data_IF_457231274235
#
_entry.id   IF_457231274235
#
_cell.length_a   1.000
_cell.length_b   1.000
_cell.length_c   1.000
_cell.angle_alpha   90.00
_cell.angle_beta   90.00
_cell.angle_gamma   90.00
#
_symmetry.space_group_name_H-M   'P 1'
#
loop_
_entity.id
_entity.type
_entity.pdbx_description
1 polymer ?
#
# COMPACT_ATOMS: atom_id res chain seq x y z
N UNK A 1 -26.94 -13.09 -14.81
CA UNK A 1 -25.80 -13.17 -15.75
C UNK A 1 -26.34 -13.14 -16.91
N UNK A 2 -27.15 -14.01 -17.14
CA UNK A 2 -28.05 -13.80 -18.71
C UNK A 2 -28.35 -12.78 -19.87
N UNK A 3 -28.91 -11.93 -18.69
CA UNK A 3 -29.43 -10.91 -19.62
C UNK A 3 -28.22 -9.24 -20.20
N UNK A 4 -27.06 -9.42 -19.55
CA UNK A 4 -25.82 -8.47 -20.09
C UNK A 4 -25.06 -8.79 -20.56
N UNK A 5 -24.97 -10.08 -20.61
CA UNK A 5 -24.18 -10.56 -21.88
C UNK A 5 -24.01 -10.53 -23.80
N UNK A 6 -25.15 -10.25 -24.00
CA UNK A 6 -25.09 -9.93 -25.56
C UNK A 6 -24.44 -8.62 -25.44
N UNK A 7 -24.17 -7.71 -24.57
CA UNK A 7 -24.22 -6.40 -24.68
C UNK A 7 -22.69 -6.03 -24.43
N UNK A 8 -22.19 -6.71 -23.88
CA UNK A 8 -21.03 -6.53 -23.11
C UNK A 8 -19.67 -7.71 -23.63
N UNK A 9 -18.96 -6.76 -24.02
CA UNK A 9 -17.63 -7.59 -24.80
C UNK A 9 -16.51 -7.79 -23.82
N UNK A 10 -16.14 -8.25 -22.90
CA UNK A 10 -14.78 -8.81 -21.73
C UNK A 10 -14.03 -9.82 -22.75
N UNK A 11 -12.21 -9.04 -22.80
CA UNK A 11 -11.74 -9.82 -23.14
C UNK A 11 -10.21 -9.12 -21.66
N UNK A 12 -9.97 -11.01 -20.88
CA UNK A 12 -9.13 -10.27 -19.69
C UNK A 12 -8.03 -10.24 -20.44
N UNK A 13 -7.26 -8.92 -19.40
CA UNK A 13 -5.88 -8.26 -19.98
C UNK A 13 -4.89 -9.50 -20.31
N UNK A 14 -5.30 -10.29 -19.23
CA UNK A 14 -3.61 -11.22 -19.24
C UNK A 14 -4.27 -11.94 -20.76
N UNK A 15 -5.14 -12.54 -21.23
CA UNK A 15 -5.04 -13.52 -22.26
C UNK A 15 -4.90 -13.01 -23.89
N UNK A 16 -5.42 -11.53 -24.00
CA UNK A 16 -5.27 -10.60 -25.03
C UNK A 16 -4.02 -9.90 -25.26
N UNK A 17 -3.18 -10.17 -23.51
CA UNK A 17 -1.71 -9.14 -23.91
C UNK A 17 -0.39 -10.26 -23.77
N UNK A 18 -0.91 -11.68 -23.15
CA UNK A 18 0.28 -12.93 -22.92
C UNK A 18 0.98 -12.62 -24.28
N UNK A 19 0.71 -12.53 -25.48
CA UNK A 19 1.33 -12.67 -26.65
C UNK A 19 1.34 -11.49 -27.48
N UNK A 20 1.61 -10.03 -26.61
CA UNK A 20 1.71 -8.90 -27.42
C UNK A 20 2.36 -8.08 -26.26
N UNK A 21 2.73 -8.35 -25.32
CA UNK A 21 3.53 -7.42 -24.02
C UNK A 21 4.58 -8.28 -23.39
N UNK A 22 5.90 -7.66 -22.92
CA UNK A 22 6.83 -8.53 -22.14
C UNK A 22 6.11 -9.04 -21.21
N UNK A 23 6.39 -10.16 -20.68
CA UNK A 23 6.99 -10.69 -19.14
C UNK A 23 6.43 -10.00 -18.70
N UNK A 24 5.35 -10.09 -17.16
CA UNK A 24 5.06 -9.33 -16.34
C UNK A 24 5.21 -10.63 -14.88
N UNK A 25 6.10 -10.16 -13.89
CA UNK A 25 6.28 -10.74 -12.63
C UNK A 25 5.50 -9.79 -11.43
N UNK A 26 4.85 -10.15 -10.89
CA UNK A 26 3.72 -9.43 -9.38
C UNK A 26 4.35 -9.98 -7.97
N UNK A 27 5.30 -9.47 -6.97
CA UNK A 27 5.73 -9.74 -5.94
C UNK A 27 4.60 -8.50 -4.84
N UNK A 28 3.64 -9.71 -4.20
CA UNK A 28 3.52 -9.70 -2.82
C UNK A 28 4.48 -9.61 -1.55
N UNK A 29 4.89 -8.11 -0.92
CA UNK A 29 5.63 -8.19 0.05
C UNK A 29 5.45 -7.84 1.32
N UNK A 30 5.45 -8.66 2.10
CA UNK A 30 4.54 -8.62 3.45
C UNK A 30 6.25 -8.09 4.15
N UNK A 31 6.08 -6.60 4.69
CA UNK A 31 6.55 -6.04 5.06
C UNK A 31 6.15 -5.96 6.81
N UNK A 32 7.32 -6.28 7.63
CA UNK A 32 7.16 -6.42 9.52
C UNK A 32 7.14 -4.47 9.59
N UNK A 33 6.26 -4.86 10.68
CA UNK A 33 5.90 -3.28 11.52
C UNK A 33 7.24 -2.87 11.72
N UNK A 34 7.95 -1.87 11.87
CA UNK A 34 9.06 -1.19 13.03
C UNK A 34 8.45 -1.43 14.31
N UNK A 35 9.46 -1.30 15.00
CA UNK A 35 8.99 -1.83 16.83
C UNK A 35 8.34 -0.09 17.14
N UNK A 36 8.38 0.47 17.00
CA UNK A 36 7.97 1.97 16.86
C UNK A 36 7.02 1.99 16.60
N UNK A 37 5.98 1.44 15.30
CA UNK A 37 4.91 1.34 14.62
C UNK A 37 3.61 -0.01 15.12
N UNK A 38 4.73 -1.14 15.78
CA UNK A 38 4.03 -2.50 15.93
C UNK A 38 3.77 -1.79 17.51
N UNK A 39 4.42 -1.15 18.43
CA UNK A 39 3.54 -0.39 19.73
C UNK A 39 2.20 0.26 19.37
N UNK A 40 3.10 1.45 18.73
CA UNK A 40 1.70 2.37 18.26
C UNK A 40 0.28 1.83 18.00
N UNK A 41 0.60 0.91 17.16
CA UNK A 41 -0.54 -0.05 16.62
C UNK A 41 -1.76 -0.91 17.48
N UNK A 42 -0.51 -1.20 18.51
CA UNK A 42 -1.31 -2.27 19.83
C UNK A 42 -1.92 -1.21 20.64
N UNK A 43 -1.25 -0.18 20.92
CA UNK A 43 -2.01 1.04 21.65
C UNK A 43 -3.21 1.78 20.96
N UNK A 44 -2.96 2.25 19.63
CA UNK A 44 -4.09 2.60 19.60
C UNK A 44 -5.35 1.91 18.76
N UNK A 45 -4.87 0.74 18.96
CA UNK A 45 -6.37 -0.75 18.93
C UNK A 45 -6.82 -0.79 20.45
N UNK A 46 -6.16 -0.53 21.04
CA UNK A 46 -6.94 -0.66 22.37
C UNK A 46 -7.53 0.92 23.17
N UNK A 47 -7.02 2.11 22.48
CA UNK A 47 -7.87 2.96 22.76
C UNK A 47 -8.92 2.88 21.83
N UNK A 48 -9.42 2.79 20.41
CA UNK A 48 -10.21 2.55 19.56
C UNK A 48 -11.12 1.28 19.66
N UNK A 49 -11.04 0.71 20.54
CA UNK A 49 -11.71 -0.55 20.73
C UNK A 49 -13.05 -0.33 21.33
N UNK A 50 -13.18 0.19 22.10
CA UNK A 50 -13.99 1.00 22.69
C UNK A 50 -15.13 2.07 22.20
N UNK A 51 -14.66 2.68 20.73
CA UNK A 51 -15.41 3.09 20.09
C UNK A 51 -15.98 2.80 19.42
N UNK A 52 -15.32 1.34 18.33
CA UNK A 52 -15.40 1.18 17.49
C UNK A 52 -16.81 -0.36 17.78
N UNK A 53 -16.12 -0.65 18.86
CA UNK A 53 -16.99 -2.32 19.45
C UNK A 53 -18.52 -1.48 19.85
N UNK A 54 -18.23 -0.82 20.59
CA UNK A 54 -19.29 -0.37 21.64
C UNK A 54 -20.08 0.26 21.99
N UNK A 55 -20.69 0.56 20.47
CA UNK A 55 -21.79 1.98 19.97
C UNK A 55 -22.07 2.94 20.69
N UNK A 56 -21.23 3.79 21.24
CA UNK A 56 -21.55 4.69 21.92
C UNK A 56 -21.29 6.68 21.01
N UNK A 57 -22.21 7.12 21.21
CA UNK A 57 -22.25 8.48 19.94
C UNK A 57 -21.42 9.38 20.48
N UNK A 58 -19.99 9.18 20.79
CA UNK A 58 -18.77 9.81 20.41
C UNK A 58 -17.52 9.19 20.47
N UNK A 59 -17.57 7.89 19.79
CA UNK A 59 -16.67 7.04 19.36
C UNK A 59 -15.95 7.84 17.99
N UNK A 60 -14.50 7.08 17.68
CA UNK A 60 -13.74 7.47 16.76
C UNK A 60 -14.62 6.43 15.63
N UNK A 61 -15.18 6.98 14.62
CA UNK A 61 -16.08 5.50 13.91
C UNK A 61 -15.27 4.85 12.62
N UNK A 62 -16.01 4.09 12.92
CA UNK A 62 -14.70 2.50 11.96
C UNK A 62 -14.22 2.89 10.92
N UNK A 63 -14.60 3.42 9.70
CA UNK A 63 -13.79 4.08 8.68
C UNK A 63 -12.64 5.02 9.45
N UNK A 64 -12.72 5.89 10.14
CA UNK A 64 -11.80 6.65 10.64
C UNK A 64 -10.90 5.86 11.38
N UNK A 65 -10.80 5.15 12.34
CA UNK A 65 -9.92 4.17 12.68
C UNK A 65 -9.23 3.17 11.65
N UNK A 66 -10.04 2.89 10.56
CA UNK A 66 -9.27 2.06 9.49
C UNK A 66 -8.32 2.98 8.92
N UNK A 67 -8.85 4.01 8.62
CA UNK A 67 -8.00 5.10 7.88
C UNK A 67 -6.57 5.45 8.75
N UNK A 68 -6.83 5.47 10.07
CA UNK A 68 -5.57 6.15 11.02
C UNK A 68 -4.97 4.57 11.08
N UNK A 69 -5.22 3.25 10.78
CA UNK A 69 -4.07 2.45 10.85
C UNK A 69 -3.44 2.42 9.94
N UNK A 70 -4.37 2.40 8.51
CA UNK A 70 -3.28 2.83 7.32
C UNK A 70 -1.73 4.02 7.38
N UNK A 71 -2.89 4.76 7.51
CA UNK A 71 -1.55 5.84 7.85
C UNK A 71 0.12 5.07 8.89
N UNK A 72 -0.84 4.51 10.04
CA UNK A 72 0.44 4.11 10.93
C UNK A 72 1.20 3.13 10.20
N UNK A 73 0.36 2.10 9.11
CA UNK A 73 0.98 1.04 8.31
C UNK A 73 2.05 1.83 7.28
N UNK A 74 1.38 2.64 7.30
CA UNK A 74 2.62 3.79 6.00
C UNK A 74 3.56 4.42 6.96
N UNK A 75 3.51 5.24 7.45
CA UNK A 75 4.54 5.65 8.42
C UNK A 75 4.36 6.18 9.99
N UNK A 76 4.81 6.00 11.33
CA UNK A 76 3.95 6.57 12.44
C UNK A 76 4.39 8.44 12.46
N UNK A 77 5.49 8.60 11.94
CA UNK A 77 5.57 10.23 11.84
C UNK A 77 3.92 10.74 11.09
N UNK A 78 3.62 10.00 10.11
CA UNK A 78 2.24 10.89 9.17
C UNK A 78 1.50 10.80 10.26
N UNK A 79 1.04 9.88 10.74
CA UNK A 79 -0.02 9.39 12.11
C UNK A 79 0.51 11.15 13.20
N UNK A 80 1.62 10.88 13.40
CA UNK A 80 1.97 12.03 14.73
C UNK A 80 1.57 12.91 14.83
N UNK A 81 2.58 13.18 13.28
CA UNK A 81 2.76 15.37 12.85
C UNK A 81 1.27 15.22 12.15
N UNK A 82 1.10 17.07 12.58
CA UNK A 82 -0.31 17.41 11.73
C UNK A 82 0.24 17.71 10.37
N UNK A 83 -0.59 17.30 9.50
CA UNK A 83 -0.01 17.31 7.88
C UNK A 83 -0.44 18.54 7.88
N UNK A 84 0.22 19.68 7.67
CA UNK A 84 -0.08 21.05 6.92
C UNK A 84 -0.88 20.78 6.43
N UNK A 85 -2.24 20.65 6.25
CA UNK A 85 -3.03 20.96 4.75
C UNK A 85 -3.41 19.53 3.78
N UNK A 86 -3.36 18.39 4.91
CA UNK A 86 -4.50 17.65 4.18
C UNK A 86 -5.15 17.29 3.69
N UNK A 87 -6.02 17.64 2.78
CA UNK A 87 -6.85 17.64 2.59
C UNK A 87 -7.29 16.15 1.54
N UNK A 88 -7.50 14.85 2.47
CA UNK A 88 -8.13 13.90 2.11
C UNK A 88 -9.35 14.13 1.34
N UNK A 89 -9.11 14.52 -0.09
CA UNK A 89 -10.50 14.47 -1.02
C UNK A 89 -11.48 13.30 -1.34
N UNK A 90 -11.98 12.85 -0.29
CA UNK A 90 -13.50 12.49 -0.10
C UNK A 90 -14.33 13.08 -0.91
N UNK A 91 -15.19 12.93 -1.85
CA UNK A 91 -16.39 13.09 -2.56
C UNK A 91 -16.84 14.87 -2.24
N UNK A 92 -16.64 15.54 -3.25
CA UNK A 92 -17.74 16.27 -3.56
C UNK A 92 -17.74 16.55 -5.03
N UNK A 93 -18.65 15.64 -5.32
CA UNK A 93 -19.41 15.82 -6.56
C UNK A 93 -20.46 16.58 -6.21
N UNK A 94 -20.99 17.74 -7.03
CA UNK A 94 -22.36 18.41 -7.22
C UNK A 94 -23.35 18.44 -6.13
N UNK A 95 -23.50 20.18 -5.64
CA UNK A 95 -24.46 20.04 -4.74
C UNK A 95 -24.33 21.64 -4.35
N UNK A 96 -24.92 22.94 -4.65
CA UNK A 96 -25.01 23.93 -3.80
C UNK A 96 -24.51 24.71 -3.33
N UNK A 97 -23.92 26.09 -3.07
CA UNK A 97 -23.86 26.95 -2.15
C UNK A 97 -24.35 27.16 -1.26
N UNK A 98 -24.42 27.31 0.24
CA UNK A 98 -24.31 28.90 1.19
C UNK A 98 -24.15 28.11 2.83
N UNK A 99 -23.36 29.50 3.48
CA UNK A 99 -22.92 29.41 4.69
C UNK A 99 -21.48 29.21 5.42
N UNK A 100 -21.02 30.17 5.58
CA UNK A 100 -20.19 30.61 6.55
C UNK A 100 -19.21 29.77 7.39
N UNK A 101 -17.84 30.48 7.34
CA UNK A 101 -16.75 29.66 7.24
C UNK A 101 -16.66 28.95 8.97
N UNK A 102 -16.76 27.81 9.38
CA UNK A 102 -16.20 26.90 10.58
C UNK A 102 -14.80 26.67 9.54
N UNK A 103 -14.42 26.86 10.32
CA UNK A 103 -12.92 25.90 9.97
C UNK A 103 -12.76 24.80 10.23
N UNK A 104 -13.86 23.50 9.42
CA UNK A 104 -13.53 21.94 10.32
C UNK A 104 -11.89 21.57 10.10
N UNK A 105 -11.92 21.52 11.19
CA UNK A 105 -10.72 20.50 11.75
C UNK A 105 -10.60 19.28 10.73
N UNK A 106 -9.63 19.17 10.07
CA UNK A 106 -8.96 17.99 8.85
C UNK A 106 -9.96 16.65 9.54
N UNK A 107 -10.76 16.09 9.06
CA UNK A 107 -11.48 14.87 9.36
C UNK A 107 -10.53 13.61 10.02
N UNK A 108 -9.15 13.78 9.74
CA UNK A 108 -8.29 13.04 9.93
C UNK A 108 -7.11 12.78 10.82
N UNK A 109 -7.48 14.43 11.36
CA UNK A 109 -6.01 14.19 12.84
C UNK A 109 -6.11 13.68 14.05
N UNK A 110 -5.39 13.42 14.59
CA UNK A 110 -5.43 12.67 16.16
C UNK A 110 -5.78 13.68 16.99
N UNK A 111 -6.31 13.46 17.74
CA UNK A 111 -6.68 14.62 19.01
C UNK A 111 -5.52 14.69 19.60
N UNK A 112 -4.82 15.95 20.60
CA UNK A 112 -3.84 15.80 20.98
C UNK A 112 -3.42 14.68 22.13
N UNK A 113 -4.33 14.66 23.02
CA UNK A 113 -4.44 13.13 24.41
C UNK A 113 -4.23 12.14 23.23
N UNK A 114 -4.94 11.95 21.94
CA UNK A 114 -4.61 10.35 21.77
C UNK A 114 -3.04 10.14 21.13
N UNK A 115 -2.52 11.37 20.44
CA UNK A 115 -0.93 11.60 20.49
C UNK A 115 0.05 11.22 21.90
N UNK A 116 -0.28 12.23 22.79
CA UNK A 116 0.03 11.81 23.69
C UNK A 116 0.38 10.38 24.57
N UNK A 117 -0.94 9.82 24.39
CA UNK A 117 -0.88 8.43 25.12
C UNK A 117 -0.61 7.64 24.23
N UNK A 118 -0.42 7.83 23.02
CA UNK A 118 0.20 6.66 22.03
C UNK A 118 1.91 6.90 21.90
N UNK A 119 2.25 7.93 22.43
CA UNK A 119 3.63 8.33 22.63
C UNK A 119 4.08 7.67 24.05
N UNK A 120 3.24 7.90 24.80
CA UNK A 120 3.69 7.76 26.04
C UNK A 120 3.87 5.56 26.44
N UNK A 121 3.73 4.93 24.93
CA UNK A 121 3.91 3.66 24.91
C UNK A 121 4.83 2.97 23.74
N UNK A 122 5.76 4.28 23.52
CA UNK A 122 6.98 3.95 22.51
C UNK A 122 7.98 3.32 23.41
N UNK A 123 8.32 1.96 22.85
CA UNK A 123 9.13 1.34 23.46
C UNK A 123 10.83 2.16 24.14
N UNK A 124 11.55 1.68 24.90
CA UNK A 124 12.39 2.69 25.13
C UNK A 124 13.94 2.53 24.32
N UNK A 125 14.43 3.93 23.89
CA UNK A 125 15.65 4.15 23.31
C UNK A 125 15.08 4.07 21.66
N UNK A 126 13.30 4.44 21.41
CA UNK A 126 12.81 4.61 20.41
C UNK A 126 13.04 5.95 19.54
N UNK A 127 12.97 6.36 18.89
CA UNK A 127 12.83 7.35 18.20
C UNK A 127 11.57 8.29 18.36
N UNK A 128 11.01 9.34 18.81
CA UNK A 128 9.58 9.83 19.16
C UNK A 128 9.11 10.28 17.82
N UNK A 129 8.06 9.72 17.33
CA UNK A 129 7.62 9.96 15.18
C UNK A 129 7.77 11.98 15.64
N UNK A 130 7.24 12.38 16.52
CA UNK A 130 7.05 13.43 17.03
C UNK A 130 8.45 14.48 16.89
N UNK A 131 9.42 14.03 17.02
CA UNK A 131 10.05 14.42 17.03
C UNK A 131 11.17 15.11 15.74
N UNK A 132 11.27 16.24 15.05
CA UNK A 132 11.63 17.22 14.05
C UNK A 132 12.84 16.66 13.33
N UNK A 133 13.87 16.39 14.68
CA UNK A 133 15.21 16.07 13.97
C UNK A 133 15.41 14.43 13.49
N UNK A 134 13.97 13.59 14.02
CA UNK A 134 14.00 12.58 13.13
C UNK A 134 13.81 12.37 12.17
N UNK A 135 13.79 12.10 10.64
CA UNK A 135 12.93 12.24 8.84
C UNK A 135 12.06 11.00 9.31
N UNK A 136 11.04 11.37 8.80
CA UNK A 136 9.97 10.58 8.45
C UNK A 136 10.02 9.26 7.65
N UNK A 137 11.30 9.23 6.58
CA UNK A 137 11.36 8.06 6.55
C UNK A 137 13.13 7.32 6.81
N UNK A 138 12.59 7.44 8.28
CA UNK A 138 14.16 6.84 8.84
C UNK A 138 13.15 5.39 9.27
N UNK A 139 14.19 3.86 9.03
CA UNK A 139 13.58 2.80 8.83
C UNK A 139 12.87 2.32 9.90
N UNK A 140 13.28 2.81 11.58
CA UNK A 140 12.44 2.54 12.86
C UNK A 140 11.06 3.97 12.63
N UNK A 141 11.05 4.34 11.45
CA UNK A 141 9.65 5.11 11.53
C UNK A 141 8.71 4.03 10.99
N UNK A 142 9.07 3.51 10.02
CA UNK A 142 8.21 2.55 8.74
C UNK A 142 9.10 1.66 8.27
N UNK A 143 8.52 -0.18 8.37
CA UNK A 143 8.98 -0.98 7.87
C UNK A 143 8.87 -1.23 6.20
N UNK A 144 7.49 -0.49 5.82
CA UNK A 144 7.81 -0.49 4.55
C UNK A 144 8.38 -0.06 3.87
N UNK A 145 8.59 1.49 4.49
CA UNK A 145 10.03 2.74 3.72
C UNK A 145 11.23 1.98 3.96
N UNK A 146 11.55 1.48 5.44
CA UNK A 146 12.83 0.26 5.39
C UNK A 146 12.92 -0.80 3.90
N UNK A 147 12.28 -1.19 3.34
CA UNK A 147 12.53 -1.98 2.32
C UNK A 147 12.39 -1.43 1.08
N UNK A 148 11.48 0.04 0.84
CA UNK A 148 11.86 0.78 -0.30
C UNK A 148 12.62 1.08 -0.26
N UNK A 149 13.07 1.70 0.42
CA UNK A 149 14.50 2.67 0.37
C UNK A 149 15.65 1.78 0.20
N UNK A 150 15.37 0.01 0.67
CA UNK A 150 16.84 -0.90 0.08
C UNK A 150 16.61 -0.87 -1.28
N UNK A 151 14.58 -1.44 -1.89
CA UNK A 151 15.32 -1.82 -3.24
C UNK A 151 15.14 -0.73 -3.86
N UNK A 152 15.53 0.67 -3.51
CA UNK A 152 15.61 1.31 -4.71
C UNK A 152 16.90 1.87 -4.44
N UNK A 153 17.70 1.67 -3.22
CA UNK A 153 19.39 1.57 -3.20
C UNK A 153 19.87 0.53 -4.06
N UNK A 154 19.07 -0.66 -3.83
CA UNK A 154 19.85 -1.89 -4.52
C UNK A 154 19.31 -1.60 -6.18
N UNK A 155 18.32 -1.13 -6.69
CA UNK A 155 18.28 -0.93 -7.67
C UNK A 155 19.15 0.11 -8.58
N UNK A 156 19.49 1.02 -7.97
CA UNK A 156 20.54 1.92 -8.39
C UNK A 156 21.61 1.18 -8.38
N UNK A 157 22.35 0.26 -7.75
CA UNK A 157 23.43 -0.21 -7.71
C UNK A 157 23.99 -1.40 -8.37
N UNK A 158 22.68 -1.69 -9.15
CA UNK A 158 22.48 -2.50 -9.91
C UNK A 158 22.24 -2.03 -11.35
N UNK A 159 21.89 -1.21 -11.42
CA UNK A 159 22.11 0.20 -12.83
C UNK A 159 23.43 0.65 -13.10
N UNK A 160 24.06 0.87 -12.05
CA UNK A 160 25.52 0.95 -12.32
C UNK A 160 26.12 0.06 -12.77
N UNK A 161 25.99 -1.00 -12.49
CA UNK A 161 27.46 -2.53 -12.85
C UNK A 161 26.34 -3.03 -14.36
N UNK A 162 25.50 -2.72 -15.05
CA UNK A 162 25.20 -2.78 -16.07
C UNK A 162 25.84 -1.74 -17.20
N UNK A 163 26.70 -1.71 -17.18
CA UNK A 163 27.53 -1.25 -18.66
C UNK A 163 26.40 -1.86 -20.00
N UNK A 164 25.95 -0.53 -20.59
CA UNK A 164 25.39 -0.69 -21.90
C UNK A 164 24.08 -0.97 -22.26
N UNK A 165 23.39 -1.33 -21.40
CA UNK A 165 21.90 -1.60 -20.76
C UNK A 165 20.83 -0.56 -20.20
N UNK A 166 20.00 0.08 -20.81
CA UNK A 166 19.01 1.16 -20.51
C UNK A 166 18.97 0.77 -18.77
N UNK A 167 18.77 1.88 -17.93
CA UNK A 167 18.77 1.66 -16.88
C UNK A 167 17.23 1.71 -16.16
N UNK A 168 17.03 0.13 -15.29
CA UNK A 168 15.52 0.23 -14.91
C UNK A 168 15.04 1.57 -14.34
N UNK A 169 13.68 1.64 -14.50
CA UNK A 169 13.12 3.07 -14.31
C UNK A 169 11.83 1.88 -13.32
N UNK A 170 11.30 3.20 -12.36
CA UNK A 170 10.47 2.74 -11.10
C UNK A 170 9.44 3.49 -11.24
N UNK A 171 8.05 3.01 -11.01
CA UNK A 171 6.68 4.23 -10.53
C UNK A 171 6.43 3.88 -8.89
N UNK A 172 6.45 4.66 -8.46
CA UNK A 172 5.89 4.59 -7.49
C UNK A 172 4.71 5.04 -6.89
N UNK A 173 3.73 4.10 -6.27
CA UNK A 173 2.14 4.79 -6.27
C UNK A 173 1.93 4.49 -4.98
N UNK A 174 1.03 6.08 -4.53
CA UNK A 174 0.31 6.05 -3.18
C UNK A 174 -0.84 6.46 -3.21
N UNK A 175 -1.97 6.41 -2.62
CA UNK A 175 -2.95 6.98 -2.38
C UNK A 175 -3.03 8.07 -1.78
N UNK A 176 -1.52 8.43 -1.03
CA UNK A 176 -1.53 9.55 0.13
C UNK A 176 -0.82 10.58 -0.59
N UNK A 177 -0.80 11.83 -0.27
CA UNK A 177 0.01 12.76 -0.98
C UNK A 177 1.76 13.04 -0.07
N UNK A 178 1.01 12.93 1.10
CA UNK A 178 1.66 13.45 2.05
C UNK A 178 2.71 12.34 2.18
N UNK A 179 2.07 10.77 2.57
CA UNK A 179 3.28 9.46 1.99
C UNK A 179 4.30 9.58 0.97
N UNK A 180 4.08 10.41 -0.14
CA UNK A 180 4.55 10.65 -1.88
C UNK A 180 5.55 11.57 -1.33
N UNK A 181 5.48 12.46 -0.25
CA UNK A 181 6.69 13.62 0.52
C UNK A 181 7.24 12.74 1.08
N UNK A 182 7.45 11.86 1.72
CA UNK A 182 8.14 11.21 2.85
C UNK A 182 8.53 10.00 1.87
N UNK A 183 8.05 9.36 0.18
CA UNK A 183 8.98 8.53 -0.21
C UNK A 183 9.85 9.40 -0.85
N UNK A 184 9.39 10.72 -1.51
CA UNK A 184 10.42 11.66 -2.18
C UNK A 184 11.46 12.09 -0.88
N UNK A 185 11.36 11.87 -0.13
CA UNK A 185 12.82 12.56 0.96
C UNK A 185 13.66 10.89 0.86
N UNK A 186 13.19 9.58 0.92
CA UNK A 186 13.21 8.26 0.74
C UNK A 186 14.34 8.05 -0.01
N UNK A 187 13.51 8.37 -1.30
CA UNK A 187 14.54 8.43 -3.10
C UNK A 187 16.08 9.33 -2.54
N UNK A 188 15.77 10.11 -2.32
CA UNK A 188 17.05 11.38 -1.69
C UNK A 188 18.52 10.90 -1.09
N UNK A 189 17.69 9.77 -0.08
CA UNK A 189 18.44 9.26 0.78
C UNK A 189 19.15 7.92 0.40
N UNK A 190 18.32 7.31 -0.65
CA UNK A 190 19.00 6.36 -1.23
C UNK A 190 19.80 6.64 -2.32
N UNK A 191 20.07 7.55 -2.42
CA UNK A 191 20.99 8.08 -3.74
C UNK A 191 20.07 8.31 -4.78
N UNK A 192 18.58 8.21 -5.19
CA UNK A 192 18.19 8.68 -6.41
C UNK A 192 18.44 10.08 -6.57
N UNK A 193 19.39 10.37 -7.62
CA UNK A 193 19.64 11.49 -8.35
C UNK A 193 18.27 12.57 -8.87
N UNK A 194 17.38 12.26 -9.49
CA UNK A 194 16.36 12.82 -9.90
C UNK A 194 14.87 12.05 -9.82
N UNK A 195 13.79 12.36 -9.27
CA UNK A 195 12.67 12.46 -9.25
C UNK A 195 11.88 13.26 -9.77
N UNK A 196 10.46 12.52 -10.74
CA UNK A 196 9.41 12.96 -11.07
C UNK A 196 7.74 12.85 -10.11
N UNK A 197 7.31 13.71 -9.85
CA UNK A 197 5.93 13.44 -9.57
C UNK A 197 4.94 14.09 -10.19
N UNK A 198 3.72 13.65 -9.85
CA UNK A 198 2.01 13.65 -10.73
C UNK A 198 0.99 13.21 -9.87
N UNK A 199 0.65 14.39 -9.14
CA UNK A 199 -0.50 14.47 -8.30
C UNK A 199 -1.30 15.23 -8.49
N UNK A 200 -2.75 15.79 -7.83
CA UNK A 200 -3.89 16.53 -7.95
C UNK A 200 -2.81 18.19 -8.18
N UNK A 201 -2.22 18.40 -7.56
CA UNK A 201 -1.20 19.40 -8.05
C UNK A 201 -0.76 20.49 -9.07
N UNK A 202 -0.48 18.88 -10.08
CA UNK A 202 0.07 19.44 -10.83
C UNK A 202 -1.02 19.42 -12.20
N UNK A 203 -0.61 20.48 -12.61
CA UNK A 203 -1.71 21.23 -13.76
C UNK A 203 -2.11 20.35 -14.71
N UNK A 204 -2.82 20.18 -15.27
CA UNK A 204 -3.84 19.02 -16.58
C UNK A 204 -2.71 19.05 -17.79
N UNK A 205 -2.53 20.23 -18.28
CA UNK A 205 -1.79 20.69 -19.26
C UNK A 205 -0.03 20.64 -19.53
N UNK A 206 0.32 20.74 -17.54
CA UNK A 206 1.90 19.92 -17.91
C UNK A 206 1.63 18.39 -17.07
N UNK A 207 1.26 17.29 -17.31
CA UNK A 207 0.94 16.24 -17.29
C UNK A 207 1.92 15.65 -18.00
N UNK A 208 1.25 15.64 -19.63
CA UNK A 208 1.96 14.82 -20.50
C UNK A 208 3.44 15.40 -20.31
N UNK A 209 3.96 16.54 -20.53
CA UNK A 209 5.06 16.72 -20.90
C UNK A 209 6.21 16.22 -19.56
N UNK A 210 5.66 15.48 -18.38
CA UNK A 210 6.47 14.96 -17.26
C UNK A 210 6.10 13.53 -18.00
N UNK A 211 5.59 12.73 -17.97
CA UNK A 211 5.16 11.86 -18.54
C UNK A 211 6.19 11.64 -19.91
N UNK A 212 6.06 12.29 -20.90
CA UNK A 212 6.86 12.29 -22.21
C UNK A 212 8.31 12.42 -21.79
N UNK A 213 8.52 13.22 -20.82
CA UNK A 213 10.50 13.34 -20.18
C UNK A 213 10.70 11.97 -19.44
N UNK A 214 9.86 11.55 -18.79
CA UNK A 214 9.76 10.29 -18.01
C UNK A 214 10.34 8.95 -18.48
N UNK A 215 9.14 8.97 -20.07
CA UNK A 215 9.62 8.15 -20.74
C UNK A 215 10.66 8.07 -21.78
N UNK A 216 11.14 8.97 -22.18
CA UNK A 216 12.57 9.48 -22.94
C UNK A 216 13.44 9.72 -22.27
N UNK A 217 13.79 9.37 -20.82
CA UNK A 217 15.16 9.34 -19.38
C UNK A 217 14.98 10.61 -19.05
N UNK A 218 14.75 11.83 -19.55
CA UNK A 218 14.78 12.84 -18.75
C UNK A 218 14.00 13.11 -17.57
N UNK A 219 13.00 12.44 -17.19
CA UNK A 219 12.49 12.85 -15.97
C UNK A 219 13.04 12.08 -14.70
N UNK A 220 14.10 11.54 -14.53
CA UNK A 220 14.58 10.60 -13.71
C UNK A 220 14.14 9.10 -13.55
N UNK A 221 14.78 8.54 -12.51
CA UNK A 221 15.25 6.92 -11.89
C UNK A 221 13.61 6.62 -11.75
N UNK A 222 12.98 7.64 -11.03
CA UNK A 222 11.72 7.14 -10.29
C UNK A 222 10.59 8.20 -10.58
N UNK A 223 9.22 7.58 -10.31
CA UNK A 223 8.23 8.85 -10.93
C UNK A 223 7.26 8.33 -9.72
N UNK A 224 6.78 9.13 -9.09
CA UNK A 224 5.90 9.53 -7.97
C UNK A 224 4.45 9.79 -8.44
N UNK A 225 3.73 8.62 -8.27
CA UNK A 225 2.44 9.14 -8.68
C UNK A 225 1.51 8.74 -7.60
N UNK A 226 0.18 9.60 -7.40
CA UNK A 226 -1.09 9.34 -6.61
C UNK A 226 -1.88 8.56 -7.44
N UNK A 227 -2.34 7.69 -6.61
CA UNK A 227 -3.36 6.70 -7.21
C UNK A 227 -4.86 7.59 -7.54
N UNK A 228 -5.01 8.49 -7.44
CA UNK A 228 -6.48 9.59 -7.95
C UNK A 228 -6.31 10.13 -9.05
N UNK A 229 -4.88 11.28 -9.19
CA UNK A 229 -4.04 11.83 -10.09
C UNK A 229 -4.16 10.60 -11.41
N UNK A 230 -4.61 9.16 -11.31
CA UNK A 230 -4.70 8.42 -12.57
C UNK A 230 -5.79 8.10 -13.10
N UNK A 231 -6.66 9.16 -13.26
CA UNK A 231 -7.96 9.16 -13.84
C UNK A 231 -7.66 9.61 -15.67
N UNK A 232 -6.52 9.90 -16.17
CA UNK A 232 -6.06 10.93 -17.71
C UNK A 232 -5.36 9.45 -18.11
N UNK A 233 -5.42 8.52 -18.38
CA UNK A 233 -5.41 7.35 -19.00
C UNK A 233 -3.68 7.23 -19.33
N UNK A 234 -2.97 7.82 -18.56
CA UNK A 234 -1.54 7.75 -18.42
C UNK A 234 -0.73 6.55 -19.21
N UNK A 235 0.23 6.90 -20.09
CA UNK A 235 1.41 5.83 -20.50
C UNK A 235 2.50 6.29 -19.89
N UNK A 236 2.75 5.21 -18.50
CA UNK A 236 4.73 5.44 -18.18
C UNK A 236 5.36 4.16 -18.94
N UNK A 237 4.90 3.79 -19.89
CA UNK A 237 6.39 2.44 -20.53
C UNK A 237 7.17 2.74 -20.40
N UNK A 238 8.08 3.67 -19.79
CA UNK A 238 9.35 4.35 -19.85
C UNK A 238 9.76 3.28 -18.51
N UNK A 239 9.26 2.88 -17.67
CA UNK A 239 9.37 2.43 -16.26
C UNK A 239 9.26 0.38 -16.45
N UNK A 240 9.93 -0.38 -16.02
CA UNK A 240 9.79 -1.30 -16.10
C UNK A 240 9.84 -1.85 -15.16
N UNK A 241 9.55 -1.14 -13.31
CA UNK A 241 9.27 -1.52 -12.09
C UNK A 241 8.31 -0.58 -11.62
N UNK A 242 7.18 -1.28 -10.90
CA UNK A 242 6.38 -0.68 -10.35
C UNK A 242 6.14 -0.77 -8.90
N UNK A 243 6.26 0.03 -7.62
CA UNK A 243 5.82 -0.28 -6.68
C UNK A 243 4.37 0.47 -5.89
N UNK A 244 3.60 -0.71 -5.37
CA UNK A 244 2.38 -0.38 -5.10
C UNK A 244 2.70 -0.35 -3.21
N UNK A 245 2.81 1.31 -3.05
CA UNK A 245 3.27 1.22 -1.57
C UNK A 245 2.25 1.05 -0.28
N UNK A 246 0.69 1.52 -1.18
CA UNK A 246 -0.11 1.59 -0.03
C UNK A 246 -1.48 1.05 -0.73
N UNK A 247 -2.16 -0.30 -0.71
CA UNK A 247 -3.40 -0.72 -1.25
C UNK A 247 -4.66 -0.05 -1.56
N UNK A 248 -5.13 0.60 -2.52
CA UNK A 248 -6.83 1.03 -2.54
C UNK A 248 -7.22 0.13 -1.74
N UNK A 249 -8.60 0.27 -1.18
CA UNK A 249 -9.88 -0.52 -0.63
C UNK A 249 -10.84 -1.16 -1.98
N UNK A 250 -10.55 0.01 -2.92
CA UNK A 250 -10.87 -0.45 -4.77
C UNK A 250 -9.77 -1.00 -5.34
N UNK A 251 -9.82 -2.26 -5.40
CA UNK A 251 -8.99 -2.91 -6.55
C UNK A 251 -8.68 -2.49 -7.82
N UNK A 252 -9.70 -2.15 -8.20
CA UNK A 252 -9.91 -1.42 -9.48
C UNK A 252 -9.38 -0.28 -9.62
N UNK A 253 -8.76 0.65 -8.59
CA UNK A 253 -7.73 1.45 -8.30
C UNK A 253 -6.30 1.02 -8.43
N UNK A 254 -6.17 0.29 -8.06
CA UNK A 254 -4.74 -0.27 -7.84
C UNK A 254 -4.28 -0.86 -9.69
N UNK A 255 -5.30 -1.64 -9.65
CA UNK A 255 -5.12 -2.69 -11.07
C UNK A 255 -5.32 -1.08 -12.40
N UNK A 256 -5.74 -0.03 -12.51
CA UNK A 256 -5.83 0.98 -13.41
C UNK A 256 -4.49 1.60 -13.22
N UNK A 257 -3.83 1.73 -11.85
CA UNK A 257 -1.92 2.52 -11.52
C UNK A 257 -1.46 1.28 -12.46
N UNK A 258 -1.61 0.12 -12.14
CA UNK A 258 -0.72 -1.45 -12.60
C UNK A 258 -0.87 -1.14 -14.30
N UNK A 259 -1.86 -0.76 -14.68
CA UNK A 259 -2.09 -0.96 -16.12
C UNK A 259 -1.59 0.22 -16.96
N UNK A 260 -0.65 1.39 -15.90
CA UNK A 260 -0.27 2.20 -16.73
C UNK A 260 1.81 1.81 -17.29
N UNK A 261 1.86 0.81 -16.33
CA UNK A 261 2.83 0.40 -17.02
C UNK A 261 2.85 -0.62 -17.55
N UNK A 262 2.24 -2.05 -17.22
CA UNK A 262 2.12 -2.94 -18.25
C UNK A 262 1.24 -2.25 -19.50
N UNK A 263 1.35 -1.99 -20.44
CA UNK A 263 0.58 -1.57 -21.30
C UNK A 263 1.28 -1.30 -22.66
N UNK A 264 0.55 -1.23 -24.18
CA UNK A 264 0.66 -1.63 -25.67
C UNK A 264 2.33 -0.23 -25.27
N UNK A 265 3.16 -0.73 -25.92
CA UNK A 265 4.32 -0.03 -26.14
C UNK A 265 5.49 -0.53 -24.94
N UNK A 266 5.39 -1.03 -23.96
CA UNK A 266 6.02 -1.71 -23.25
C UNK A 266 7.16 -2.82 -23.79
N UNK A 267 8.20 -2.55 -23.82
CA UNK A 267 9.51 -3.48 -24.24
C UNK A 267 10.51 -4.32 -23.83
N UNK A 268 9.86 -3.51 -22.41
CA UNK A 268 10.90 -4.51 -21.09
C UNK A 268 10.14 -5.16 -20.28
N UNK A 269 10.69 -6.69 -19.94
CA UNK A 269 9.84 -7.59 -18.67
C UNK A 269 9.90 -6.07 -17.50
N UNK A 270 8.31 -6.52 -16.78
CA UNK A 270 7.73 -5.50 -15.62
C UNK A 270 7.54 -5.99 -14.34
N UNK A 271 8.10 -5.84 -13.33
CA UNK A 271 7.79 -6.21 -11.98
C UNK A 271 7.57 -5.22 -11.77
N UNK A 272 6.13 -6.14 -10.76
CA UNK A 272 5.33 -5.43 -9.65
C UNK A 272 5.52 -5.27 -8.32
N UNK A 273 5.85 -4.61 -7.44
CA UNK A 273 6.06 -5.10 -5.89
C UNK A 273 4.89 -4.61 -5.03
N UNK A 274 3.97 -5.29 -4.74
CA UNK A 274 3.00 -4.46 -3.97
C UNK A 274 3.38 -4.93 -1.90
N UNK A 275 3.71 -4.20 -1.45
CA UNK A 275 4.24 -3.95 -0.30
C UNK A 275 3.00 -3.91 0.41
N UNK A 276 2.97 -4.50 1.13
CA UNK A 276 1.87 -4.74 2.73
C UNK A 276 2.48 -4.98 3.97
N UNK A 277 1.69 -4.23 5.25
CA UNK A 277 2.42 -4.53 6.20
C UNK A 277 1.43 -5.85 7.08
N UNK A 278 2.21 -6.98 7.24
CA UNK A 278 2.42 -8.09 7.96
C UNK A 278 1.38 -8.31 9.14
N UNK A 279 0.11 -9.20 9.07
CA UNK A 279 -0.52 -9.10 10.63
C UNK A 279 -1.20 -8.23 10.96
N UNK A 280 -1.40 -6.95 10.04
CA UNK A 280 -2.20 -5.72 10.09
C UNK A 280 -3.47 -5.65 9.47
N UNK A 281 -4.11 -4.63 9.83
CA UNK A 281 -5.68 -4.09 8.62
C UNK A 281 -5.38 -4.71 7.29
N UNK A 282 -3.68 -3.94 6.64
CA UNK A 282 -3.46 -4.03 5.21
C UNK A 282 -4.07 -5.34 4.46
N UNK A 283 -3.17 -6.47 5.15
CA UNK A 283 -3.57 -7.83 5.15
C UNK A 283 -4.51 -8.08 5.29
N UNK A 284 -5.50 -7.73 6.04
CA UNK A 284 -6.79 -8.48 6.09
C UNK A 284 -7.58 -8.24 5.01
N UNK A 285 -7.80 -6.59 4.60
CA UNK A 285 -7.87 -6.20 3.39
C UNK A 285 -7.84 -7.01 2.16
N UNK A 286 -6.33 -7.15 2.24
CA UNK A 286 -6.18 -7.80 0.69
C UNK A 286 -6.23 -9.02 0.78
N UNK A 287 -6.78 -9.93 2.09
CA UNK A 287 -7.07 -10.98 1.69
C UNK A 287 -8.44 -11.41 1.55
N UNK A 288 -9.70 -10.55 1.74
CA UNK A 288 -10.72 -9.90 1.51
C UNK A 288 -10.80 -9.73 -0.27
N UNK A 289 -10.11 -8.82 -0.98
CA UNK A 289 -9.78 -8.19 -2.10
C UNK A 289 -9.78 -9.77 -2.91
N UNK A 290 -8.83 -10.33 -2.71
CA UNK A 290 -8.57 -11.93 -3.31
C UNK A 290 -9.65 -13.10 -3.15
N UNK A 291 -10.10 -12.99 -2.25
CA UNK A 291 -11.57 -13.73 -1.86
C UNK A 291 -13.15 -13.28 -3.27
N UNK A 292 -12.63 -11.69 -2.83
CA UNK A 292 -14.28 -11.35 -3.64
C UNK A 292 -13.48 -11.58 -5.25
N UNK A 293 -12.35 -11.43 -5.32
CA UNK A 293 -11.38 -11.12 -6.88
C UNK A 293 -12.38 -12.80 -7.53
N UNK A 294 -11.75 -13.68 -6.58
CA UNK A 294 -11.83 -15.44 -6.92
C UNK A 294 -13.62 -15.81 -6.86
N UNK A 295 -14.23 -15.29 -5.95
CA UNK A 295 -15.69 -15.17 -6.31
C UNK A 295 -16.10 -14.72 -7.35
N UNK A 296 -15.68 -13.21 -7.60
CA UNK A 296 -16.31 -12.57 -8.94
C UNK A 296 -15.96 -14.02 -10.18
N UNK A 297 -14.10 -14.55 -10.44
CA UNK A 297 -13.87 -15.17 -11.30
C UNK A 297 -14.83 -16.62 -11.22
N UNK A 298 -15.14 -17.46 -10.53
CA UNK A 298 -15.89 -18.00 -10.26
C UNK A 298 -17.13 -17.88 -10.91
N UNK A 299 -17.69 -17.22 -10.67
CA UNK A 299 -19.48 -17.00 -11.08
C UNK A 299 -19.03 -16.19 -12.36
N UNK A 300 -18.07 -16.12 -13.21
CA UNK A 300 -18.15 -15.57 -14.50
C UNK A 300 -17.96 -14.01 -14.72
N UNK A 301 -17.56 -13.62 -13.73
CA UNK A 301 -17.54 -12.17 -13.80
C UNK A 301 -16.14 -11.94 -13.24
N UNK A 302 -15.36 -12.07 -14.32
CA UNK A 302 -13.85 -11.59 -14.57
C UNK A 302 -13.42 -10.13 -15.02
N UNK A 303 -13.91 -9.57 -13.66
CA UNK A 303 -13.61 -7.89 -13.65
C UNK A 303 -14.54 -6.86 -12.74
N UNK A 304 -13.51 -7.32 -11.69
CA UNK A 304 -13.72 -5.77 -10.15
C UNK A 304 -14.37 -4.45 -11.04
N UNK A 305 -15.99 -4.40 -11.33
CA UNK A 305 -16.80 -3.44 -11.59
C UNK A 305 -18.07 -3.98 -10.61
N UNK A 306 -18.19 -4.05 -9.42
CA UNK A 306 -19.57 -3.74 -8.97
C UNK A 306 -19.15 -2.04 -8.51
N UNK A 307 -20.25 -1.70 -9.59
CA UNK A 307 -20.96 -0.21 -10.03
C UNK A 307 -20.25 0.62 -9.42
N UNK A 308 -19.12 1.14 -10.07
CA UNK A 308 -18.39 2.60 -9.53
C UNK A 308 -19.18 4.16 -10.16
N UNK A 309 -20.87 3.30 -9.77
CA UNK A 309 -21.38 5.00 -10.42
C UNK A 309 -22.19 5.06 -9.08
N UNK A 310 -22.10 4.01 -8.19
CA UNK A 310 -22.60 5.23 -6.49
C UNK A 310 -21.40 5.04 -5.81
N UNK A 311 -21.09 5.99 -4.83
CA UNK A 311 -20.24 6.44 -3.99
C UNK A 311 -20.43 5.74 -2.88
N UNK A 312 -21.12 4.21 -2.87
CA UNK A 312 -21.21 3.70 -1.58
C UNK A 312 -20.20 2.33 -0.95
N UNK A 313 -19.90 2.23 -0.24
CA UNK A 313 -18.54 1.54 0.09
C UNK A 313 -19.18 0.19 0.58
N UNK A 314 -18.65 -0.79 -0.46
CA UNK A 314 -19.65 -2.12 0.07
C UNK A 314 -18.61 -3.15 0.12
N UNK A 315 -17.84 -3.41 1.22
CA UNK A 315 -17.03 -4.01 1.85
C UNK A 315 -17.55 -4.88 2.58
N UNK A 316 -18.89 -5.02 3.29
CA UNK A 316 -19.52 -5.95 3.60
C UNK A 316 -20.31 -6.60 1.93
N UNK A 317 -19.98 -8.00 1.99
CA UNK A 317 -20.41 -8.66 0.96
C UNK A 317 -20.92 -10.37 1.37
N UNK A 318 -21.77 -11.19 0.93
CA UNK A 318 -22.68 -12.00 2.02
C UNK A 318 -21.91 -13.09 2.69
N UNK A 319 -21.64 -12.82 3.61
CA UNK A 319 -22.02 -14.32 4.43
C UNK A 319 -22.72 -14.63 5.35
N UNK A 320 -23.75 -13.96 5.83
CA UNK A 320 -24.52 -14.11 6.50
C UNK A 320 -26.20 -14.03 6.05
N UNK A 321 -26.66 -15.02 5.86
CA UNK A 321 -27.62 -15.27 5.25
C UNK A 321 -29.07 -14.76 6.73
N UNK A 322 -29.33 -13.58 6.82
CA UNK A 322 -30.14 -12.87 8.02
C UNK A 322 -30.03 -11.60 7.34
N UNK A 323 -31.46 -10.95 7.68
CA UNK A 323 -32.37 -9.69 7.41
C UNK A 323 -31.59 -8.57 8.04
N UNK A 324 -30.20 -8.19 7.83
CA UNK A 324 -29.39 -6.90 8.33
C UNK A 324 -28.68 -6.26 7.02
N UNK A 325 -28.41 -4.84 7.23
CA UNK A 325 -28.14 -4.20 6.43
C UNK A 325 -27.20 -5.07 5.60
N UNK A 326 -27.12 -4.92 3.62
CA UNK A 326 -26.08 -5.42 3.23
C UNK A 326 -24.63 -5.07 3.32
N UNK A 327 -24.39 -3.82 3.49
CA UNK A 327 -23.21 -2.54 3.71
C UNK A 327 -22.83 -2.42 5.01
N UNK A 328 -23.08 -3.37 6.15
CA UNK A 328 -22.66 -3.64 7.51
C UNK A 328 -22.08 -4.48 7.86
N UNK A 329 -20.80 -4.28 8.26
CA UNK A 329 -19.93 -5.17 9.06
C UNK A 329 -20.64 -5.80 10.41
N UNK A 330 -20.50 -7.40 9.50
CA UNK A 330 -20.69 -7.99 10.87
C UNK A 330 -19.42 -7.34 12.62
N UNK A 331 -20.17 -7.59 13.63
CA UNK A 331 -19.01 -7.66 14.70
C UNK A 331 -17.87 -8.49 14.85
N UNK A 332 -18.46 -9.66 14.12
CA UNK A 332 -16.95 -10.38 13.73
C UNK A 332 -16.06 -10.17 12.82
N UNK A 333 -16.77 -9.67 11.91
CA UNK A 333 -15.63 -9.51 10.61
C UNK A 333 -14.50 -8.21 11.32
N UNK A 334 -15.66 -7.47 11.89
CA UNK A 334 -14.83 -5.87 12.28
C UNK A 334 -13.75 -6.32 13.94
N UNK A 335 -14.00 -7.09 14.68
CA UNK A 335 -13.28 -8.15 15.66
C UNK A 335 -11.89 -8.31 14.64
N UNK A 336 -11.83 -8.98 13.39
CA UNK A 336 -11.07 -9.98 12.79
C UNK A 336 -10.12 -8.65 12.16
N UNK A 337 -10.75 -7.91 11.48
CA UNK A 337 -9.96 -6.54 10.53
C UNK A 337 -9.18 -5.78 11.36
N UNK A 338 -10.02 -5.46 12.77
CA UNK A 338 -8.86 -4.82 13.63
C UNK A 338 -8.32 -6.32 14.46
N UNK A 339 -7.72 -6.68 14.34
CA UNK A 339 -6.95 -7.84 14.64
C UNK A 339 -5.44 -7.49 14.45
N UNK A 340 -4.32 -7.70 15.21
CA UNK A 340 -3.17 -6.97 15.06
C UNK A 340 -2.39 -8.91 15.42
N UNK A 341 -1.17 -8.91 14.51
CA UNK A 341 -0.20 -10.00 15.05
C UNK A 341 1.07 -9.17 14.87
N UNK A 342 2.05 -9.20 15.97
CA UNK A 342 3.02 -8.43 15.77
C UNK A 342 4.07 -9.51 15.71
N UNK A 343 3.91 -10.79 15.89
CA UNK A 343 4.68 -11.90 15.67
C UNK A 343 4.82 -12.67 14.11
N UNK A 344 3.56 -12.41 13.12
CA UNK A 344 3.30 -12.81 11.98
C UNK A 344 4.12 -12.79 11.19
N UNK A 345 4.75 -13.89 10.14
CA UNK A 345 5.44 -13.34 8.91
C UNK A 345 4.68 -13.46 7.56
N UNK A 346 3.85 -13.93 7.93
CA UNK A 346 2.62 -13.34 6.74
C UNK A 346 1.02 -14.49 7.45
N UNK A 347 -0.02 -13.39 7.49
CA UNK A 347 -0.66 -14.20 8.48
C UNK A 347 -2.04 -14.63 6.95
N UNK A 348 -1.30 -14.42 5.69
CA UNK A 348 -2.41 -14.53 4.41
C UNK A 348 -1.81 -16.24 4.45
N UNK A 349 -0.79 -16.23 4.36
CA UNK A 349 -0.27 -18.12 3.98
C UNK A 349 -0.33 -18.96 4.94
N UNK A 350 -0.04 -18.01 6.04
CA UNK A 350 -0.73 -19.28 7.00
C UNK A 350 -2.42 -19.40 6.84
N UNK A 351 -2.95 -18.34 6.74
CA UNK A 351 -4.42 -18.97 6.65
C UNK A 351 -4.40 -20.30 5.73
N UNK A 352 -3.88 -19.75 4.51
CA UNK A 352 -4.34 -20.56 2.99
C UNK A 352 -3.86 -22.05 3.54
N UNK A 353 -2.36 -21.94 3.83
CA UNK A 353 -1.99 -23.45 4.63
C UNK A 353 -2.99 -23.92 5.75
N UNK A 354 -3.62 -23.33 6.44
CA UNK A 354 -4.82 -24.14 7.32
C UNK A 354 -6.29 -24.45 6.47
N UNK A 355 -6.63 -23.71 5.46
CA UNK A 355 -7.51 -24.02 4.71
C UNK A 355 -7.59 -25.00 3.42
N UNK A 356 -5.48 -24.97 2.93
CA UNK A 356 -5.28 -26.70 2.05
C UNK A 356 -5.40 -27.64 2.66
N UNK A 357 -5.09 -27.76 4.28
CA UNK A 357 -5.23 -28.78 5.11
C UNK A 357 -6.71 -29.50 5.45
N UNK A 358 -7.80 -28.16 5.85
CA UNK A 358 -9.42 -28.64 5.80
C UNK A 358 -9.86 -29.22 4.78
N UNK A 359 -9.62 -28.70 3.76
CA UNK A 359 -10.50 -29.16 2.36
C UNK A 359 -10.89 -30.78 2.23
N UNK A 360 -11.70 -31.48 2.48
CA UNK A 360 -12.37 -32.44 1.47
C UNK A 360 -12.27 -31.91 -0.01
N UNK A 361 -12.06 -32.60 -1.13
CA UNK A 361 -12.31 -32.64 -2.39
C UNK A 361 -13.74 -31.91 -2.93
N UNK A 362 -14.88 -31.39 -2.37
CA UNK A 362 -16.07 -30.93 -2.78
C UNK A 362 -15.72 -29.44 -2.60
N UNK A 363 -14.78 -28.67 -1.74
CA UNK A 363 -15.45 -27.56 -1.01
C UNK A 363 -14.13 -26.84 -1.05
N UNK A 364 -13.31 -26.93 -2.38
CA UNK A 364 -12.07 -25.92 -2.97
C UNK A 364 -12.46 -24.89 -3.76
N UNK A 365 -13.14 -24.08 -3.44
CA UNK A 365 -12.96 -22.73 -4.37
C UNK A 365 -11.54 -22.18 -4.61
N UNK A 366 -11.59 -22.51 -5.94
CA UNK A 366 -10.16 -22.69 -6.00
C UNK A 366 -9.34 -21.03 -6.00
N UNK A 367 -8.52 -21.14 -5.64
CA UNK A 367 -7.16 -20.55 -5.39
C UNK A 367 -6.58 -19.84 -6.92
N UNK A 368 -6.98 -18.67 -7.35
CA UNK A 368 -6.41 -18.49 -8.93
C UNK A 368 -4.95 -19.10 -9.40
N UNK A 369 -4.63 -19.87 -10.40
CA UNK A 369 -3.11 -20.34 -10.37
C UNK A 369 -2.06 -19.78 -10.29
N UNK A 370 -2.27 -18.36 -10.53
CA UNK A 370 -1.26 -17.53 -11.03
C UNK A 370 -0.96 -17.18 -9.36
N UNK A 371 -1.58 -17.55 -8.48
CA UNK A 371 -1.46 -16.91 -7.20
C UNK A 371 -0.78 -17.72 -6.05
N UNK A 372 -1.26 -19.69 -6.56
CA UNK A 372 -0.24 -20.69 -6.12
C UNK A 372 0.74 -20.98 -6.66
N UNK A 373 1.19 -19.97 -7.82
CA UNK A 373 2.10 -20.22 -8.35
C UNK A 373 3.21 -19.26 -7.66
N UNK A 374 3.12 -17.93 -7.47
CA UNK A 374 3.49 -17.01 -5.80
C UNK A 374 3.86 -17.35 -4.86
N UNK A 375 2.53 -18.59 -4.35
CA UNK A 375 2.76 -19.22 -3.22
C UNK A 375 3.96 -20.39 -2.84
N UNK A 376 3.94 -21.10 -4.29
CA UNK A 376 5.05 -21.82 -4.31
C UNK A 376 6.12 -21.27 -4.92
N UNK A 377 6.24 -20.12 -5.13
CA UNK A 377 7.70 -19.60 -5.52
C UNK A 377 8.07 -19.11 -4.43
N UNK A 378 7.46 -18.78 -2.85
CA UNK A 378 7.68 -18.80 -1.56
C UNK A 378 9.00 -19.48 -1.61
N UNK A 379 8.79 -21.13 -1.62
CA UNK A 379 9.53 -22.19 -1.36
C UNK A 379 11.18 -21.80 -2.23
N UNK A 380 10.96 -21.28 -3.37
CA UNK A 380 11.92 -21.40 -4.48
C UNK A 380 12.65 -20.11 -4.23
N UNK A 381 12.75 -19.07 -3.50
CA UNK A 381 13.42 -17.87 -3.07
C UNK A 381 12.62 -16.51 -3.96
N UNK A 382 12.73 -15.69 -3.37
CA UNK A 382 13.02 -14.79 -4.63
C UNK A 382 13.93 -14.42 -5.56
N UNK A 383 13.52 -14.56 -6.78
CA UNK A 383 14.11 -14.24 -8.16
C UNK A 383 14.71 -12.86 -8.51
N UNK A 384 13.80 -12.15 -7.98
CA UNK A 384 14.47 -10.82 -8.23
C UNK A 384 15.88 -10.52 -7.14
N UNK A 385 16.95 -10.18 -8.31
CA UNK A 385 17.94 -9.70 -7.38
C UNK A 385 18.05 -8.91 -6.59
N UNK A 386 17.16 -7.73 -7.17
CA UNK A 386 17.21 -6.32 -6.01
C UNK A 386 16.11 -6.60 -5.38
N UNK A 387 14.70 -7.10 -4.68
CA UNK A 387 13.84 -7.06 -3.65
C UNK A 387 14.57 -8.17 -3.19
N UNK A 388 15.35 -9.33 -3.51
CA UNK A 388 16.09 -10.12 -2.48
C UNK A 388 17.52 -9.49 -1.62
N UNK A 389 17.92 -8.77 -2.21
CA UNK A 389 19.20 -7.91 -1.58
C UNK A 389 17.81 -7.24 -0.31
N UNK A 390 17.20 -6.56 -1.05
CA UNK A 390 16.59 -5.45 0.10
C UNK A 390 15.66 -6.34 1.13
N UNK A 391 15.49 -7.44 1.09
CA UNK A 391 14.86 -8.67 2.24
C UNK A 391 15.87 -9.39 2.67
N UNK A 392 16.95 -9.18 2.59
CA UNK A 392 18.05 -9.86 3.35
C UNK A 392 18.82 -8.82 4.50
N UNK A 393 17.98 -7.67 4.43
CA UNK A 393 18.01 -6.53 5.63
C UNK A 393 17.73 -6.85 7.25
N UNK A 394 17.86 -7.57 7.78
CA UNK A 394 17.67 -7.42 9.32
C UNK A 394 17.32 -5.95 9.98
N UNK A 395 16.10 -5.72 9.53
CA UNK A 395 15.84 -4.61 10.42
C UNK A 395 15.68 -4.29 11.81
N UNK A 396 16.55 -3.81 11.46
CA UNK A 396 17.64 -2.59 12.80
C UNK A 396 17.45 -3.39 14.08
N UNK A 397 18.47 -4.77 14.60
CA UNK A 397 18.59 -4.75 15.54
C UNK A 397 19.22 -3.71 16.24
N UNK A 398 18.75 -3.82 17.78
CA UNK A 398 19.18 -2.56 18.71
C UNK A 398 21.00 -2.07 18.79
N UNK A 399 21.76 -3.00 17.84
CA UNK A 399 23.23 -3.40 18.10
C UNK A 399 23.73 -2.46 17.47
N UNK A 400 23.24 -1.82 16.50
CA UNK A 400 23.86 -0.22 15.81
C UNK A 400 24.28 0.84 16.72
N UNK A 401 23.10 0.94 17.94
CA UNK A 401 23.35 2.17 19.15
C UNK A 401 24.70 1.98 19.71
N UNK A 402 25.35 0.58 20.37
CA UNK A 402 26.46 0.77 20.80
C UNK A 402 27.64 0.65 19.93
N UNK A 403 27.81 0.67 18.92
CA UNK A 403 28.85 0.69 17.78
C UNK A 403 29.01 2.64 17.09
N UNK A 404 28.17 2.91 17.67
CA UNK A 404 28.35 4.56 16.91
C UNK A 404 28.77 5.17 18.22
N UNK A 405 28.30 4.76 19.72
CA UNK A 405 29.24 5.15 20.83
C UNK A 405 30.36 4.92 20.84
N UNK A 406 30.74 3.78 20.84
CA UNK A 406 31.90 3.16 21.05
C UNK A 406 32.98 4.41 20.14
N UNK A 407 32.21 4.11 18.82
CA UNK A 407 33.19 5.06 17.70
C UNK A 407 33.35 6.49 18.02
N UNK A 408 32.48 7.28 19.17
CA UNK A 408 32.25 8.82 19.19
C UNK A 408 33.55 8.50 20.84
N UNK A 409 33.41 7.85 21.71
CA UNK A 409 34.15 7.76 23.14
C UNK A 409 35.74 7.45 22.16
N UNK A 410 36.01 6.79 21.37
CA UNK A 410 37.15 6.74 20.72
C UNK A 410 37.80 7.60 20.14
N UNK A 411 37.32 8.63 19.61
CA UNK A 411 37.26 10.08 19.41
C UNK A 411 38.63 11.08 20.25
N UNK A 412 37.47 10.86 21.52
CA UNK A 412 37.24 11.39 22.25
C UNK A 412 38.63 11.53 24.08
N UNK A 413 39.40 10.34 23.56
CA UNK A 413 40.49 9.85 24.36
C UNK A 413 41.71 9.69 23.03
#
# INVERSE_FOLDING_TARGET
GRMTAPFVHRASALEVNRHRLPPKTEYVVFCRLAETQASMYAAYLRECSRAVFGGGSGGVAPLQALQNLQRLCTSATLLMRDAAGDESDETRDGGEELMAPSVKKPLMTLDEAMRERLASRLPAGHPDPRDGSVPAHHPAMSGKLAVLTSLLASLNSHAEKKSGRERDRTVVVSGWTSTLDVIAAACAAAGVAKTSRLDGSVPPHRRQALVDAFNAGRGGDVFLLSTKAGGVGLNLVGANRLVLFDSDWNPANDLQALARVWREGQQRPVTIYRLLSAGTVEEKVFQRQILKGAVANAAGYVGASADASSGEYNVAGPLTGSGTNPNAFSKEELRDLFAFDPGATCDTAETLRRRGESCSLSDAREIPEHWRRCASEAEGGVADAPLKAATALDVWTSAETEGTERKTKRKRL
#
